data_IF_532024414510
#
_entry.id   IF_532024414510
#
_cell.length_a   1.000
_cell.length_b   1.000
_cell.length_c   1.000
_cell.angle_alpha   90.00
_cell.angle_beta   90.00
_cell.angle_gamma   90.00
#
_symmetry.space_group_name_H-M   'P 1'
#
loop_
_entity.id
_entity.type
_entity.pdbx_description
1 polymer ?
#
# COMPACT_ATOMS: atom_id res chain seq x y z
N UNK A 1 -10.59 -7.12 10.18
CA UNK A 1 -11.59 -7.54 10.81
C UNK A 1 -12.77 -7.21 10.55
N UNK A 2 -13.83 -7.86 10.36
CA UNK A 2 -15.17 -7.51 9.68
C UNK A 2 -15.88 -6.84 11.05
N UNK A 3 -15.33 -6.92 12.01
CA UNK A 3 -15.71 -6.71 13.61
C UNK A 3 -14.95 -5.97 14.66
N UNK A 4 -14.46 -4.83 14.16
CA UNK A 4 -13.05 -4.49 14.95
C UNK A 4 -13.65 -3.97 16.53
N UNK A 5 -13.14 -5.15 17.47
CA UNK A 5 -13.44 -4.31 18.81
C UNK A 5 -12.29 -3.25 19.34
N UNK A 6 -12.41 -2.04 19.69
CA UNK A 6 -12.12 -0.83 20.26
C UNK A 6 -12.26 -0.46 21.78
N UNK A 7 -11.30 -0.73 22.30
CA UNK A 7 -11.29 -0.14 23.61
C UNK A 7 -11.32 1.36 23.71
N UNK A 8 -12.00 1.65 24.44
CA UNK A 8 -11.82 3.25 25.29
C UNK A 8 -11.09 3.50 26.05
N UNK A 9 -9.90 4.25 25.91
CA UNK A 9 -8.71 4.82 26.76
C UNK A 9 -9.62 6.16 27.42
N UNK A 10 -9.84 6.67 28.84
CA UNK A 10 -9.60 7.73 29.01
C UNK A 10 -8.55 8.64 30.07
N UNK A 11 -8.00 9.14 29.05
CA UNK A 11 -6.62 9.64 30.34
C UNK A 11 -7.03 11.36 30.63
N UNK A 12 -7.19 11.31 31.94
CA UNK A 12 -7.93 11.98 32.97
C UNK A 12 -6.53 12.69 33.70
N UNK A 13 -6.38 14.37 33.40
CA UNK A 13 -5.64 15.30 33.89
C UNK A 13 -6.52 16.11 34.81
N UNK A 14 -5.73 17.28 35.45
CA UNK A 14 -6.42 18.24 36.48
C UNK A 14 -8.14 18.77 35.47
N UNK A 15 -7.61 19.20 34.35
CA UNK A 15 -8.17 20.28 33.78
C UNK A 15 -8.59 19.42 32.39
N UNK A 16 -8.21 18.64 32.20
CA UNK A 16 -8.91 17.69 30.76
C UNK A 16 -9.29 16.22 30.97
N UNK A 17 -9.97 16.01 29.96
CA UNK A 17 -10.35 14.43 29.47
C UNK A 17 -10.28 14.28 28.14
N UNK A 18 -9.10 13.33 28.13
CA UNK A 18 -8.99 12.69 26.47
C UNK A 18 -9.03 11.66 26.55
N UNK A 19 -10.29 11.29 25.47
CA UNK A 19 -10.69 9.54 25.03
C UNK A 19 -10.29 9.66 23.83
N UNK A 20 -8.94 8.12 23.91
CA UNK A 20 -8.54 7.49 22.58
C UNK A 20 -9.54 5.92 22.61
N UNK A 21 -9.51 6.08 20.85
CA UNK A 21 -9.96 4.39 20.30
C UNK A 21 -8.71 3.27 20.37
N UNK A 22 -8.00 2.26 20.85
CA UNK A 22 -7.45 1.34 21.02
C UNK A 22 -7.52 0.27 20.74
N UNK A 23 -6.88 -0.61 20.00
CA UNK A 23 -7.26 -2.09 19.94
C UNK A 23 -6.23 -3.02 20.46
N UNK A 24 -6.61 -3.90 20.83
CA UNK A 24 -5.27 -5.22 20.85
C UNK A 24 -5.49 -6.55 20.24
N UNK A 25 -4.19 -6.62 19.64
CA UNK A 25 -4.16 -7.92 18.90
C UNK A 25 -2.79 -7.98 18.70
N UNK A 26 -2.24 -8.78 17.79
CA UNK A 26 -1.44 -9.39 17.85
C UNK A 26 -1.07 -10.12 16.30
N UNK A 27 -0.11 -9.06 15.87
CA UNK A 27 0.40 -9.43 14.22
C UNK A 27 1.97 -10.52 14.08
N UNK A 28 2.25 -11.60 13.65
CA UNK A 28 3.21 -12.18 13.24
C UNK A 28 3.30 -12.84 12.18
N UNK A 29 4.30 -13.68 12.13
CA UNK A 29 4.80 -14.65 10.99
C UNK A 29 4.83 -15.83 11.78
N UNK A 30 4.57 -17.08 11.52
CA UNK A 30 4.37 -17.85 11.74
C UNK A 30 4.78 -18.95 10.31
N UNK A 31 5.45 -19.32 10.68
CA UNK A 31 6.01 -20.94 9.16
C UNK A 31 5.71 -20.30 7.94
N UNK A 32 6.32 -18.82 7.57
CA UNK A 32 5.82 -17.95 6.78
C UNK A 32 5.11 -17.50 5.73
N UNK A 33 3.82 -17.28 7.36
CA UNK A 33 2.29 -17.22 7.03
C UNK A 33 2.03 -16.01 8.09
N UNK A 34 1.24 -15.17 7.71
CA UNK A 34 1.12 -13.94 8.08
C UNK A 34 -0.26 -14.32 9.14
N UNK A 35 -0.39 -14.15 10.57
CA UNK A 35 -1.23 -14.13 11.44
C UNK A 35 -1.52 -13.15 11.87
N UNK A 36 -2.68 -12.91 12.27
CA UNK A 36 -3.43 -11.72 13.22
C UNK A 36 -4.32 -12.62 14.78
N UNK A 37 -4.12 -12.30 15.60
CA UNK A 37 -4.56 -13.32 16.59
C UNK A 37 -4.33 -15.15 17.00
N UNK A 38 -3.09 -15.17 16.17
CA UNK A 38 -2.99 -16.20 15.59
C UNK A 38 -3.91 -17.08 14.09
N UNK A 39 -4.40 -16.55 13.73
CA UNK A 39 -5.89 -16.58 12.87
C UNK A 39 -4.56 -16.07 11.16
N UNK A 40 -4.64 -17.65 10.24
CA UNK A 40 -4.06 -16.66 9.31
C UNK A 40 -4.68 -15.67 8.45
N UNK A 41 -4.26 -15.06 7.84
CA UNK A 41 -5.40 -13.29 7.17
C UNK A 41 -4.78 -13.12 5.46
N UNK A 42 -5.52 -13.00 4.69
CA UNK A 42 -4.82 -12.73 3.33
C UNK A 42 -5.77 -11.31 2.98
N UNK A 43 -4.72 -10.61 2.22
CA UNK A 43 -4.67 -9.21 2.59
C UNK A 43 -5.65 -9.01 1.00
N UNK A 44 -6.60 -8.53 1.11
CA UNK A 44 -7.55 -8.51 -0.51
C UNK A 44 -7.28 -6.93 -0.94
N UNK A 45 -6.04 -6.16 -0.99
CA UNK A 45 -6.16 -4.87 -0.82
C UNK A 45 -6.50 -4.00 -1.93
N UNK A 46 -5.97 -2.80 -1.90
CA UNK A 46 -5.63 -1.76 -3.09
C UNK A 46 -4.89 -0.77 -2.49
N UNK A 47 -4.35 0.04 -3.47
CA UNK A 47 -3.22 0.61 -3.06
C UNK A 47 -4.44 2.41 -3.17
N UNK A 48 -4.01 3.27 -2.42
CA UNK A 48 -4.86 4.50 -2.01
C UNK A 48 -3.99 5.73 -2.01
N UNK A 49 -4.32 6.52 -3.38
CA UNK A 49 -4.02 8.19 -3.06
C UNK A 49 -5.10 9.16 -2.39
N UNK A 50 -4.67 9.99 -1.08
CA UNK A 50 -5.53 11.25 -1.54
C UNK A 50 -5.55 12.19 -2.54
N UNK A 51 -7.24 11.69 -3.08
CA UNK A 51 -7.36 12.55 -4.94
C UNK A 51 -8.83 12.62 -4.84
N UNK A 52 -9.54 13.64 -4.78
CA UNK A 52 -10.53 13.92 -5.08
C UNK A 52 -11.03 15.22 -6.74
N UNK A 53 -12.17 15.40 -6.98
CA UNK A 53 -12.10 15.98 -8.03
C UNK A 53 -12.32 17.56 -7.83
N UNK A 54 -12.86 17.90 -6.63
CA UNK A 54 -12.91 18.59 -6.47
C UNK A 54 -12.23 19.69 -5.52
N UNK A 55 -10.83 19.35 -4.39
CA UNK A 55 -10.13 19.64 -3.59
C UNK A 55 -8.71 18.93 -3.80
N UNK A 56 -8.37 18.31 -4.71
CA UNK A 56 -6.85 17.35 -5.15
C UNK A 56 -6.99 16.53 -4.21
N UNK A 57 -5.65 16.76 -3.78
CA UNK A 57 -4.65 16.10 -2.96
C UNK A 57 -5.65 15.93 -1.36
N UNK A 58 -6.26 16.89 -0.82
CA UNK A 58 -7.29 16.98 0.43
C UNK A 58 -8.38 16.52 0.38
N UNK A 59 -8.59 15.50 1.30
CA UNK A 59 -10.08 14.53 1.67
C UNK A 59 -10.78 15.33 3.09
N UNK A 60 -11.72 15.41 2.53
CA UNK A 60 -12.89 15.84 3.65
C UNK A 60 -12.88 14.21 4.46
N UNK A 61 -13.62 14.44 5.68
CA UNK A 61 -13.61 13.62 6.49
C UNK A 61 -14.95 12.38 5.80
N UNK A 62 -16.27 12.85 5.27
CA UNK A 62 -17.00 12.40 4.60
C UNK A 62 -16.64 11.30 3.31
N UNK A 63 -15.70 12.06 2.56
CA UNK A 63 -15.00 11.57 1.54
C UNK A 63 -14.30 10.48 2.07
N UNK A 64 -13.30 10.04 2.84
CA UNK A 64 -13.10 9.35 3.92
C UNK A 64 -13.90 7.98 4.22
N UNK A 65 -14.76 8.74 4.82
CA UNK A 65 -16.04 7.68 4.70
C UNK A 65 -16.49 6.82 3.89
N UNK A 66 -16.51 7.76 2.81
CA UNK A 66 -17.39 6.83 1.24
C UNK A 66 -16.51 6.42 0.92
N UNK A 67 -15.16 6.69 0.71
CA UNK A 67 -14.40 5.62 0.29
C UNK A 67 -13.86 4.50 1.17
N UNK A 68 -14.17 4.53 2.13
CA UNK A 68 -14.09 3.31 3.42
C UNK A 68 -15.21 2.26 2.58
N UNK A 69 -16.36 2.87 3.22
CA UNK A 69 -17.85 2.01 2.39
C UNK A 69 -17.74 1.67 1.35
N UNK A 70 -17.07 2.09 0.49
CA UNK A 70 -17.26 1.77 -0.75
C UNK A 70 -16.33 0.51 -0.95
N UNK A 71 -14.99 0.52 -0.29
CA UNK A 71 -14.56 -0.27 -0.42
C UNK A 71 -14.67 -2.02 0.34
N UNK A 72 -15.46 -1.32 1.61
CA UNK A 72 -16.21 -2.57 2.31
C UNK A 72 -17.46 -3.45 1.37
N UNK A 73 -17.78 -2.82 0.40
CA UNK A 73 -19.09 -3.56 0.27
C UNK A 73 -18.70 -3.98 -1.04
N UNK A 74 -17.60 -3.95 -1.62
CA UNK A 74 -16.39 -4.66 -2.86
C UNK A 74 -15.40 -5.59 -1.81
N UNK A 75 -15.59 -5.71 -0.53
CA UNK A 75 -14.77 -6.97 -0.19
C UNK A 75 -13.02 -6.52 -0.14
N UNK A 76 -13.03 -5.68 -0.52
CA UNK A 76 -11.81 -4.90 0.40
C UNK A 76 -11.27 -5.32 1.61
N UNK A 77 -10.13 -5.50 2.14
CA UNK A 77 -10.02 -5.65 3.68
C UNK A 77 -8.63 -4.89 4.00
N UNK A 78 -8.27 -4.58 3.18
CA UNK A 78 -6.69 -4.11 3.33
C UNK A 78 -5.97 -3.08 2.22
N UNK A 79 -5.59 -2.11 2.55
CA UNK A 79 -5.13 -0.51 1.76
C UNK A 79 -3.72 -0.41 2.12
N UNK A 80 -3.13 -0.02 1.37
CA UNK A 80 -1.52 0.87 1.02
C UNK A 80 -1.75 2.17 1.05
N UNK A 81 -1.38 2.83 2.10
CA UNK A 81 -1.19 4.46 2.04
C UNK A 81 0.23 4.74 1.08
N UNK A 82 -0.27 4.42 -0.38
CA UNK A 82 0.69 4.98 -1.07
C UNK A 82 0.42 6.49 -1.38
N UNK A 83 1.54 6.93 -1.58
CA UNK A 83 3.07 6.36 -1.02
C UNK A 83 3.47 7.49 -0.17
N UNK A 84 2.87 7.73 1.07
CA UNK A 84 3.07 8.92 2.16
C UNK A 84 1.90 8.51 3.31
N UNK A 85 1.97 9.00 4.63
CA UNK A 85 1.21 8.54 5.75
C UNK A 85 -0.29 9.52 5.50
N UNK A 86 -1.29 8.77 5.63
CA UNK A 86 -3.00 9.48 4.93
C UNK A 86 -2.68 10.30 6.30
N UNK A 87 -3.64 10.84 6.37
CA UNK A 87 -4.44 11.88 7.70
C UNK A 87 -4.91 10.82 8.50
N UNK A 88 -4.60 11.26 10.02
CA UNK A 88 -4.56 10.64 11.24
C UNK A 88 -5.88 10.50 11.05
N UNK A 89 -7.30 11.00 10.75
CA UNK A 89 -8.12 10.78 11.13
C UNK A 89 -8.87 10.01 9.81
N UNK A 90 -8.18 8.99 8.50
CA UNK A 90 -8.04 8.29 8.15
C UNK A 90 -8.09 6.99 8.60
N UNK A 91 -6.74 6.89 9.33
CA UNK A 91 -6.51 5.71 9.91
C UNK A 91 -7.58 5.57 11.34
N UNK A 92 -7.86 6.28 12.01
CA UNK A 92 -8.91 6.39 13.01
C UNK A 92 -10.25 5.55 12.30
N UNK A 93 -10.91 6.06 11.35
CA UNK A 93 -11.82 5.29 10.15
C UNK A 93 -11.40 3.77 10.13
N UNK A 94 -10.34 3.52 9.49
CA UNK A 94 -9.71 2.12 9.79
C UNK A 94 -10.15 1.37 10.88
N UNK A 95 -9.19 1.95 11.78
CA UNK A 95 -9.69 1.35 12.87
C UNK A 95 -11.03 0.98 13.14
N UNK A 96 -11.84 2.07 13.05
CA UNK A 96 -13.47 1.63 13.73
C UNK A 96 -14.03 0.77 12.61
N UNK A 97 -13.34 0.83 11.26
CA UNK A 97 -14.02 0.03 10.24
C UNK A 97 -13.77 -1.39 9.63
N UNK A 98 -12.42 -1.44 10.41
CA UNK A 98 -11.25 -2.58 10.81
C UNK A 98 -11.07 -2.92 9.14
N UNK A 99 -10.22 -2.33 8.80
CA UNK A 99 -8.96 -2.34 7.90
C UNK A 99 -7.89 -2.64 8.26
N UNK A 100 -7.05 -3.68 7.21
CA UNK A 100 -5.46 -3.92 7.78
C UNK A 100 -4.59 -2.51 6.50
N UNK A 101 -3.96 -1.83 7.19
CA UNK A 101 -3.26 -0.75 6.39
C UNK A 101 -1.36 -1.52 6.42
N UNK A 102 -0.79 -0.76 5.35
CA UNK A 102 0.51 -0.57 5.31
C UNK A 102 0.38 0.67 5.45
N UNK A 103 0.95 1.56 6.33
CA UNK A 103 1.45 2.59 6.15
C UNK A 103 2.50 3.14 6.34
N UNK A 104 3.11 4.23 5.16
CA UNK A 104 4.51 4.14 4.55
C UNK A 104 4.29 5.41 4.67
N UNK A 105 6.04 5.33 4.80
CA UNK A 105 6.79 6.82 4.55
C UNK A 105 7.20 7.50 3.36
N UNK A 106 7.15 9.07 3.41
CA UNK A 106 6.82 9.51 2.37
C UNK A 106 8.63 9.67 2.09
N UNK A 107 8.84 8.52 1.28
CA UNK A 107 9.95 8.26 0.54
C UNK A 107 9.82 7.93 -0.88
N UNK A 108 9.59 8.41 -1.39
CA UNK A 108 9.67 8.54 -3.00
C UNK A 108 10.78 9.42 -4.12
N UNK A 109 11.42 8.05 -4.84
CA UNK A 109 12.82 9.13 -5.59
C UNK A 109 12.49 7.94 -7.04
N UNK A 110 11.52 7.75 -7.40
CA UNK A 110 11.65 7.22 -8.88
C UNK A 110 12.09 8.18 -10.08
N UNK A 111 11.21 9.53 -9.67
CA UNK A 111 11.69 10.52 -10.55
C UNK A 111 13.37 10.79 -10.66
N UNK A 112 13.92 10.69 -9.61
CA UNK A 112 14.99 10.95 -9.66
C UNK A 112 16.35 10.22 -10.88
N UNK A 113 16.15 9.10 -11.50
CA UNK A 113 16.49 8.98 -12.77
C UNK A 113 16.81 9.93 -13.84
N UNK A 114 15.41 10.76 -13.81
CA UNK A 114 15.25 12.31 -14.81
C UNK A 114 16.67 12.71 -14.49
N UNK A 115 16.88 13.38 -13.16
CA UNK A 115 18.06 13.96 -12.99
C UNK A 115 19.24 13.31 -13.39
N UNK A 116 19.67 12.04 -13.32
CA UNK A 116 21.01 11.92 -13.09
C UNK A 116 21.46 12.27 -14.67
N UNK A 117 22.55 12.15 -14.63
CA UNK A 117 23.26 12.51 -15.89
C UNK A 117 23.56 10.82 -16.87
N UNK A 118 23.76 9.96 -16.00
CA UNK A 118 23.62 8.16 -16.38
C UNK A 118 22.14 7.79 -17.73
N UNK A 119 22.57 8.09 -18.91
CA UNK A 119 21.24 8.32 -19.76
C UNK A 119 21.55 6.63 -19.96
N UNK A 120 21.28 5.84 -19.29
CA UNK A 120 20.93 4.36 -19.11
C UNK A 120 19.81 4.22 -18.03
N UNK A 121 18.48 4.33 -18.50
CA UNK A 121 17.17 3.90 -17.75
C UNK A 121 17.70 2.72 -16.85
N UNK A 122 18.69 2.53 -16.21
CA UNK A 122 18.45 1.60 -15.82
C UNK A 122 17.86 1.69 -14.01
N UNK A 123 17.40 0.51 -13.09
CA UNK A 123 16.64 0.55 -11.91
C UNK A 123 18.22 1.74 -11.15
N UNK A 124 18.81 1.49 -11.26
CA UNK A 124 19.77 2.82 -10.61
C UNK A 124 20.12 4.27 -10.19
N UNK A 125 19.25 4.87 -11.16
CA UNK A 125 18.91 5.79 -11.00
C UNK A 125 17.99 6.44 -10.24
N UNK A 126 17.04 5.73 -9.87
CA UNK A 126 16.15 5.60 -8.64
C UNK A 126 16.82 5.90 -7.54
N UNK A 127 17.68 5.13 -7.06
CA UNK A 127 18.59 4.93 -5.59
C UNK A 127 19.52 5.98 -5.71
N UNK A 128 19.32 6.89 -6.45
CA UNK A 128 20.16 8.34 -6.32
C UNK A 128 19.87 9.11 -5.35
N UNK A 129 18.89 9.19 -4.70
CA UNK A 129 18.39 9.57 -3.04
C UNK A 129 18.62 9.23 -2.12
N UNK A 130 18.43 8.11 -1.65
CA UNK A 130 19.23 6.78 -0.57
C UNK A 130 19.91 6.33 -0.61
N UNK A 131 20.81 6.61 -2.22
CA UNK A 131 22.46 6.05 -2.07
C UNK A 131 23.18 7.51 -1.22
N UNK A 132 22.75 8.50 -1.39
CA UNK A 132 23.82 10.02 -1.20
C UNK A 132 23.40 10.33 0.67
N UNK A 133 24.43 10.20 1.25
CA UNK A 133 24.69 10.32 2.63
C UNK A 133 23.65 11.55 2.84
N UNK A 134 24.20 12.80 2.18
CA UNK A 134 23.09 13.54 2.83
C UNK A 134 21.83 13.62 3.11
N UNK A 135 21.39 12.51 2.68
CA UNK A 135 19.81 11.84 2.64
C UNK A 135 19.32 11.57 4.10
N UNK A 136 20.50 10.50 4.60
CA UNK A 136 20.28 9.71 5.40
C UNK A 136 19.36 10.37 6.36
N UNK A 137 19.79 11.34 7.14
CA UNK A 137 18.92 12.11 8.20
C UNK A 137 17.78 12.46 7.84
N UNK A 138 17.16 12.91 6.62
CA UNK A 138 15.78 12.92 6.39
C UNK A 138 15.36 11.58 5.89
N UNK A 139 15.79 10.29 5.44
CA UNK A 139 15.21 9.46 5.74
C UNK A 139 14.88 8.81 6.94
N UNK A 140 15.85 8.88 7.71
CA UNK A 140 15.62 8.67 9.16
C UNK A 140 14.04 9.13 9.72
N UNK A 141 14.63 10.68 9.43
CA UNK A 141 13.28 11.64 10.37
C UNK A 141 11.71 11.36 9.78
N UNK A 142 12.06 10.97 8.60
CA UNK A 142 10.49 10.77 7.71
C UNK A 142 10.01 9.19 8.36
N UNK A 143 10.87 7.77 8.70
CA UNK A 143 10.12 6.77 9.20
C UNK A 143 10.20 7.12 10.71
N UNK A 144 10.87 7.80 11.73
CA UNK A 144 10.62 7.71 12.92
C UNK A 144 9.58 8.70 13.06
N UNK A 145 9.23 10.13 12.69
CA UNK A 145 7.59 10.78 12.55
C UNK A 145 6.42 9.79 12.26
N UNK A 146 6.43 8.64 11.08
CA UNK A 146 5.60 8.01 10.67
C UNK A 146 5.30 7.16 11.99
N UNK A 147 5.94 6.31 12.39
CA UNK A 147 5.83 5.58 14.11
C UNK A 147 5.41 6.18 14.95
N UNK A 148 5.74 7.75 15.29
CA UNK A 148 5.87 8.21 16.33
C UNK A 148 3.94 8.92 16.32
N UNK A 149 3.58 8.78 15.20
CA UNK A 149 2.28 9.23 14.76
C UNK A 149 1.57 8.42 15.31
N UNK A 150 1.82 7.01 14.84
CA UNK A 150 0.31 6.27 14.17
C UNK A 150 1.01 5.16 15.07
N UNK A 151 1.47 4.61 15.95
CA UNK A 151 2.29 3.41 16.70
C UNK A 151 0.63 2.84 17.51
N UNK A 152 0.00 3.90 17.86
CA UNK A 152 -1.25 3.77 18.58
C UNK A 152 -2.37 3.28 17.49
N UNK A 153 -2.34 3.58 16.22
CA UNK A 153 -3.40 2.44 15.17
C UNK A 153 -2.99 1.15 15.52
N UNK A 154 -4.36 0.90 15.95
CA UNK A 154 -4.40 -0.68 15.47
C UNK A 154 -4.34 -1.46 14.01
N UNK A 155 -5.29 -0.65 13.13
CA UNK A 155 -5.41 -1.21 12.02
C UNK A 155 -4.38 -0.67 10.99
N UNK A 156 -3.14 -0.58 11.56
CA UNK A 156 -1.35 -0.03 11.05
C UNK A 156 -0.87 -1.67 11.56
N UNK A 157 -0.70 -2.63 10.38
CA UNK A 157 -0.13 -4.31 10.76
C UNK A 157 1.58 -4.28 9.89
N UNK A 158 1.72 -3.42 8.89
CA UNK A 158 2.84 -3.16 8.27
C UNK A 158 3.26 -1.42 8.06
N UNK A 159 4.33 -1.45 8.91
CA UNK A 159 5.32 -0.07 8.19
C UNK A 159 5.76 -0.22 7.02
N UNK A 160 5.71 0.77 6.28
CA UNK A 160 6.48 0.43 4.71
C UNK A 160 7.95 1.70 4.54
N UNK A 161 8.69 1.55 4.52
CA UNK A 161 10.01 2.42 3.82
C UNK A 161 9.76 3.18 2.96
N UNK A 162 8.99 3.30 2.14
CA UNK A 162 8.68 4.05 1.18
C UNK A 162 8.39 3.08 -0.31
N UNK A 163 8.82 3.69 -1.39
CA UNK A 163 8.25 3.46 -2.68
C UNK A 163 9.30 3.50 -3.53
N UNK A 164 9.46 2.81 -4.56
CA UNK A 164 10.58 2.90 -5.77
C UNK A 164 11.60 3.90 -5.36
N UNK A 165 12.44 3.65 -4.84
CA UNK A 165 13.55 4.33 -4.57
C UNK A 165 14.83 3.86 -4.49
N UNK A 166 14.48 2.31 -4.69
CA UNK A 166 16.23 1.94 -4.21
C UNK A 166 16.60 0.98 -3.35
N UNK A 167 17.38 0.09 -2.87
CA UNK A 167 17.72 -0.42 -1.31
C UNK A 167 19.16 0.25 -1.04
N UNK A 168 19.35 0.87 -0.21
CA UNK A 168 20.83 0.72 0.44
C UNK A 168 21.08 0.76 1.83
N UNK A 169 22.34 1.29 2.16
CA UNK A 169 22.26 0.88 3.62
C UNK A 169 21.71 1.94 4.83
N UNK A 170 21.36 3.20 3.67
CA UNK A 170 20.21 3.88 4.60
C UNK A 170 18.90 3.60 4.89
N UNK A 171 18.94 2.83 3.59
CA UNK A 171 17.43 2.08 4.16
C UNK A 171 17.30 1.33 4.79
N UNK A 172 18.68 0.42 4.85
CA UNK A 172 18.61 -0.64 5.99
C UNK A 172 18.61 -0.29 7.60
N UNK A 173 19.27 1.02 7.73
CA UNK A 173 19.07 1.73 8.72
C UNK A 173 17.97 2.30 9.33
N UNK A 174 17.27 2.52 8.35
CA UNK A 174 15.79 3.56 8.57
C UNK A 174 14.53 1.80 8.85
N UNK A 175 15.46 0.36 8.38
CA UNK A 175 14.43 -0.54 8.61
C UNK A 175 14.93 -0.65 10.36
N UNK A 176 16.10 -0.41 10.50
CA UNK A 176 16.34 -1.02 12.52
C UNK A 176 15.99 0.19 13.18
N UNK A 177 15.47 1.35 12.54
CA UNK A 177 15.03 2.77 13.51
C UNK A 177 13.36 2.14 13.30
N UNK A 178 12.77 1.68 12.34
CA UNK A 178 11.64 1.02 12.76
C UNK A 178 11.44 0.07 13.58
N UNK A 179 12.30 -1.04 13.11
CA UNK A 179 11.91 -1.95 14.31
C UNK A 179 12.41 -1.66 16.21
N UNK A 180 13.53 -1.24 16.14
CA UNK A 180 13.65 0.11 17.45
C UNK A 180 12.30 0.66 18.22
N UNK A 181 11.59 1.16 17.62
CA UNK A 181 10.72 1.74 17.64
C UNK A 181 9.33 1.32 18.16
N UNK A 182 9.26 -0.10 17.46
CA UNK A 182 7.91 -0.93 16.95
C UNK A 182 8.55 -2.19 16.65
N UNK A 183 9.05 -3.07 17.33
CA UNK A 183 9.35 -4.12 16.89
C UNK A 183 8.29 -5.38 16.80
N UNK A 184 7.38 -4.90 16.79
CA UNK A 184 5.75 -6.16 16.80
C UNK A 184 5.41 -5.91 15.49
N UNK A 185 5.32 -4.77 14.95
CA UNK A 185 4.68 -4.40 13.33
C UNK A 185 5.38 -5.18 12.31
N UNK A 186 4.86 -5.46 11.44
CA UNK A 186 5.74 -6.26 10.12
C UNK A 186 6.25 -4.86 9.72
N UNK A 187 7.60 -5.20 9.05
CA UNK A 187 8.26 -4.20 7.83
C UNK A 187 8.22 -4.84 6.87
N UNK A 188 7.93 -3.55 5.61
CA UNK A 188 7.85 -4.25 4.27
C UNK A 188 8.70 -2.79 3.97
N UNK A 189 9.25 -3.47 2.39
CA UNK A 189 9.91 -2.70 0.91
C UNK A 189 10.35 -2.90 -0.01
N UNK A 190 9.28 -2.73 -0.65
CA UNK A 190 9.25 -3.49 -2.45
C UNK A 190 10.77 -3.53 -2.83
N UNK A 191 11.46 -2.36 -2.98
CA UNK A 191 12.58 -1.82 -2.99
C UNK A 191 13.96 -2.70 -3.03
N UNK A 192 13.73 -3.47 -2.10
CA UNK A 192 15.11 -4.59 -1.70
C UNK A 192 15.68 -5.41 -2.79
N UNK A 193 14.81 -5.57 -3.66
CA UNK A 193 15.11 -5.97 -5.27
C UNK A 193 15.95 -5.25 -5.90
N UNK A 194 16.13 -3.91 -5.94
CA UNK A 194 16.80 -2.69 -6.62
C UNK A 194 18.16 -2.69 -6.06
N UNK A 195 18.84 -3.47 -5.76
CA UNK A 195 20.02 -3.02 -5.03
C UNK A 195 21.25 -3.08 -5.99
N UNK A 196 22.23 -2.39 -5.97
CA UNK A 196 23.86 -2.09 -6.97
C UNK A 196 24.48 -3.14 -6.35
N UNK A 197 25.49 -3.11 -7.26
CA UNK A 197 26.71 -4.04 -7.11
C UNK A 197 27.84 -3.15 -6.11
N UNK A 198 27.61 -2.05 -6.15
CA UNK A 198 27.74 -1.20 -4.95
C UNK A 198 27.17 -1.44 -3.59
N UNK A 199 25.74 -1.60 -3.77
CA UNK A 199 24.82 -1.00 -2.61
C UNK A 199 25.19 -2.22 -1.39
N UNK A 200 25.87 -3.32 -1.70
CA UNK A 200 26.27 -4.41 -0.15
C UNK A 200 27.27 -3.99 0.20
N UNK A 201 28.08 -2.87 -0.13
CA UNK A 201 29.13 -2.83 1.13
C UNK A 201 28.79 -1.50 1.94
N UNK A 202 28.08 -2.18 3.48
CA UNK A 202 28.05 -1.71 4.41
C UNK A 202 26.65 -2.00 4.86
N UNK A 203 25.48 -2.95 4.13
CA UNK A 203 24.91 -3.53 4.58
C UNK A 203 24.89 -4.71 5.70
N UNK A 204 24.38 -4.54 6.79
CA UNK A 204 24.71 -6.01 7.70
C UNK A 204 23.72 -6.85 8.30
N UNK A 205 22.34 -6.80 7.70
CA UNK A 205 21.11 -7.32 7.76
C UNK A 205 20.11 -7.03 6.75
N UNK A 206 20.68 -7.99 5.11
CA UNK A 206 19.62 -7.87 4.13
C UNK A 206 18.22 -8.43 4.54
N UNK A 207 18.08 -9.08 6.05
CA UNK A 207 16.75 -9.92 6.28
C UNK A 207 15.95 -8.67 7.48
N UNK A 208 16.29 -7.64 7.40
CA UNK A 208 15.91 -6.72 8.59
C UNK A 208 14.39 -6.87 8.42
N UNK A 209 13.51 -6.84 6.73
CA UNK A 209 12.17 -6.95 6.22
C UNK A 209 11.63 -8.50 6.67
N UNK A 210 10.34 -8.78 7.29
CA UNK A 210 9.80 -9.53 7.38
C UNK A 210 9.26 -10.35 6.36
N UNK A 211 8.63 -9.60 5.27
CA UNK A 211 8.16 -10.26 4.02
C UNK A 211 8.66 -9.65 2.87
N UNK A 212 8.64 -10.84 1.95
CA UNK A 212 9.37 -10.30 0.65
C UNK A 212 7.97 -9.46 -0.09
N UNK A 213 8.19 -8.41 -0.66
CA UNK A 213 6.86 -7.61 -1.57
C UNK A 213 7.91 -6.97 -2.80
N UNK A 214 6.80 -7.30 -3.63
CA UNK A 214 6.86 -7.41 -5.22
C UNK A 214 6.08 -5.99 -5.91
N UNK A 215 6.55 -5.49 -6.79
CA UNK A 215 5.17 -5.34 -7.64
C UNK A 215 5.06 -5.80 -8.67
N UNK A 216 3.88 -5.76 -9.60
CA UNK A 216 3.76 -6.44 -10.60
C UNK A 216 4.65 -8.10 -11.60
N UNK A 217 4.62 -8.93 -10.44
CA UNK A 217 5.05 -9.78 -10.53
C UNK A 217 4.26 -11.23 -11.43
N UNK A 218 4.89 -11.66 -12.43
CA UNK A 218 3.52 -12.69 -13.37
C UNK A 218 3.18 -14.10 -12.15
N UNK A 219 2.33 -14.54 -12.96
CA UNK A 219 1.80 -15.66 -12.33
C UNK A 219 2.98 -16.83 -12.35
N UNK A 220 4.03 -16.62 -13.55
CA UNK A 220 4.97 -17.59 -13.63
C UNK A 220 5.90 -17.03 -12.71
N UNK A 221 6.89 -16.03 -12.78
CA UNK A 221 7.57 -15.53 -11.92
C UNK A 221 7.16 -15.95 -10.43
N UNK A 222 6.10 -15.68 -9.61
CA UNK A 222 5.95 -16.56 -8.43
C UNK A 222 6.09 -17.46 -8.32
N UNK A 223 5.43 -18.40 -8.94
CA UNK A 223 5.52 -20.15 -9.10
C UNK A 223 7.38 -20.37 -8.94
N UNK A 224 7.95 -19.92 -9.87
CA UNK A 224 9.29 -19.97 -9.63
C UNK A 224 9.70 -19.65 -8.77
N UNK A 225 9.80 -18.58 -7.79
CA UNK A 225 10.04 -17.83 -6.51
C UNK A 225 9.41 -18.84 -5.35
N UNK A 226 8.44 -19.25 -5.37
CA UNK A 226 7.98 -20.28 -4.45
C UNK A 226 8.80 -21.72 -4.43
N UNK A 227 9.18 -21.74 -5.47
CA UNK A 227 9.93 -23.13 -5.33
C UNK A 227 11.39 -23.29 -4.46
N UNK A 228 11.66 -22.09 -4.38
CA UNK A 228 12.98 -21.36 -2.95
C UNK A 228 12.51 -22.01 -2.07
N UNK A 229 13.00 -22.92 -1.29
CA UNK A 229 12.44 -23.06 0.29
C UNK A 229 13.50 -22.64 1.51
N UNK A 230 14.60 -21.81 1.10
CA UNK A 230 15.46 -21.47 1.92
C UNK A 230 14.65 -20.15 2.31
N UNK A 231 13.90 -19.50 1.37
CA UNK A 231 13.35 -17.93 1.79
C UNK A 231 12.29 -18.53 2.53
N UNK A 232 12.01 -17.88 3.67
CA UNK A 232 11.14 -17.83 4.81
C UNK A 232 10.02 -17.16 4.78
N UNK A 233 10.22 -15.72 4.76
CA UNK A 233 9.58 -14.95 4.49
C UNK A 233 8.30 -14.91 4.08
N UNK A 234 6.86 -14.62 4.08
CA UNK A 234 5.60 -14.41 3.57
C UNK A 234 5.81 -13.48 2.34
N UNK A 235 5.19 -13.62 1.62
CA UNK A 235 5.25 -12.56 -0.06
C UNK A 235 3.99 -11.70 -0.34
N UNK A 236 4.25 -10.86 -0.49
CA UNK A 236 3.29 -9.64 -0.99
C UNK A 236 3.34 -9.83 -1.84
N UNK A 237 2.33 -8.74 -3.16
CA UNK A 237 2.32 -7.79 -4.04
C UNK A 237 1.90 -7.11 -3.59
N UNK A 238 2.77 -5.50 -3.54
CA UNK A 238 2.60 -4.35 -3.27
C UNK A 238 1.60 -3.79 -3.88
N UNK A 239 1.81 -4.03 -5.53
CA UNK A 239 1.34 -3.28 -5.99
C UNK A 239 0.84 -4.25 -7.58
N UNK A 240 -0.36 -4.88 -8.01
CA UNK A 240 -0.40 -5.55 -8.75
C UNK A 240 -1.66 -5.26 -10.03
N UNK A 241 -1.96 -5.78 -10.56
CA UNK A 241 -3.18 -5.69 -11.36
C UNK A 241 -3.61 -4.52 -11.94
N UNK A 242 -3.04 -3.75 -12.47
CA UNK A 242 -2.82 -2.32 -12.48
C UNK A 242 -4.16 -1.68 -13.50
N UNK A 243 -4.57 -0.97 -12.92
CA UNK A 243 -6.48 -1.14 -13.66
C UNK A 243 -7.03 0.18 -14.71
N UNK A 244 -5.99 0.48 -15.23
CA UNK A 244 -5.67 1.25 -16.11
C UNK A 244 -6.55 0.80 -17.56
N UNK A 245 -7.22 1.41 -18.44
CA UNK A 245 -7.71 0.87 -19.07
C UNK A 245 -8.74 0.02 -18.63
N UNK A 246 -8.30 -1.29 -19.89
CA UNK A 246 -9.53 -2.37 -19.12
C UNK A 246 -9.02 -3.10 -17.80
N UNK A 247 -7.97 -2.64 -17.21
CA UNK A 247 -7.58 -3.20 -15.38
C UNK A 247 -8.79 -3.77 -14.94
N UNK A 248 -8.74 -4.16 -14.03
CA UNK A 248 -7.82 -4.95 -13.70
C UNK A 248 -7.61 -6.21 -14.12
N UNK A 249 -7.07 -7.15 -15.15
CA UNK A 249 -6.66 -7.92 -15.77
C UNK A 249 -6.55 -9.05 -14.74
N UNK A 250 -6.40 -11.10 -14.85
CA UNK A 250 -5.91 -11.66 -14.26
C UNK A 250 -6.47 -11.85 -12.95
N UNK A 251 -6.81 -11.11 -12.35
CA UNK A 251 -7.11 -11.23 -10.75
C UNK A 251 -8.13 -12.62 -10.29
N UNK A 252 -8.54 -12.81 -11.06
CA UNK A 252 -9.07 -14.55 -10.65
C UNK A 252 -8.01 -15.60 -10.46
N UNK A 253 -6.88 -15.75 -11.53
CA UNK A 253 -6.23 -16.32 -11.79
C UNK A 253 -4.77 -16.13 -10.67
N UNK A 254 -4.72 -14.94 -10.16
CA UNK A 254 -3.63 -14.24 -9.45
C UNK A 254 -4.39 -15.01 -7.46
N UNK A 255 -5.78 -14.67 -7.70
CA UNK A 255 -6.35 -15.32 -6.45
C UNK A 255 -6.57 -16.58 -6.22
N UNK A 256 -6.65 -17.45 -7.23
CA UNK A 256 -6.64 -18.98 -7.59
C UNK A 256 -4.89 -19.47 -6.91
N UNK A 257 -4.23 -18.56 -7.18
CA UNK A 257 -2.91 -19.26 -6.64
C UNK A 257 -2.75 -18.27 -5.16
N UNK A 258 -3.06 -17.32 -4.47
CA UNK A 258 -3.57 -16.84 -3.40
C UNK A 258 -3.66 -17.67 -1.92
N UNK A 259 -4.63 -18.36 -2.37
CA UNK A 259 -5.34 -19.14 -1.93
C UNK A 259 -4.78 -20.65 -1.55
N UNK A 260 -4.19 -21.46 -2.97
CA UNK A 260 -3.57 -22.20 -3.05
C UNK A 260 -2.45 -22.16 -2.04
N UNK A 261 -1.43 -21.13 -2.44
CA UNK A 261 -0.37 -20.85 -1.46
C UNK A 261 0.03 -20.56 -0.22
N UNK A 262 -0.06 -20.58 1.36
CA UNK A 262 -0.22 -20.15 2.11
C UNK A 262 0.60 -19.16 2.71
N UNK A 263 2.13 -19.27 1.76
CA UNK A 263 3.16 -17.87 2.49
C UNK A 263 2.56 -16.89 1.48
N UNK A 264 1.80 -17.10 0.22
CA UNK A 264 1.27 -15.53 -0.34
C UNK A 264 0.13 -14.89 0.82
N UNK A 265 0.55 -13.72 1.25
CA UNK A 265 0.02 -12.83 2.14
C UNK A 265 -1.68 -11.70 0.89
N UNK A 266 -1.04 -12.31 -0.01
CA UNK A 266 -2.40 -11.12 -0.91
C UNK A 266 -1.30 -10.05 -1.36
N UNK A 267 -1.92 -8.88 -2.27
CA UNK A 267 -1.78 -8.04 -2.89
C UNK A 267 -2.50 -6.64 -2.52
N UNK A 268 -2.13 -5.56 -3.36
CA UNK A 268 -2.42 -4.45 -3.40
C UNK A 268 -3.06 -3.73 -4.87
N UNK A 269 -3.97 -3.85 -5.56
CA UNK A 269 -4.60 -3.45 -6.92
C UNK A 269 -4.16 -2.26 -6.99
N UNK A 270 -3.33 -1.46 -8.01
CA UNK A 270 -3.23 -0.70 -8.59
C UNK A 270 -4.05 0.48 -9.69
N UNK A 271 -5.19 1.21 -8.74
CA UNK A 271 -5.03 1.56 -7.77
C UNK A 271 -6.63 2.05 -7.55
N UNK A 272 -6.91 2.93 -6.25
CA UNK A 272 -8.31 3.19 -5.99
C UNK A 272 -9.43 3.64 -6.71
N UNK A 273 -8.65 4.92 -7.36
CA UNK A 273 -9.38 6.15 -7.74
C UNK A 273 -8.18 6.41 -9.34
N UNK A 274 -9.41 7.61 -10.33
CA UNK A 274 -8.84 8.07 -11.13
C UNK A 274 -8.43 9.23 -10.34
N UNK A 275 -7.84 10.19 -10.72
CA UNK A 275 -6.85 11.27 -10.53
C UNK A 275 -7.80 12.44 -11.00
N UNK A 276 -8.85 12.77 -11.91
CA UNK A 276 -8.95 14.08 -12.32
C UNK A 276 -9.54 14.85 -11.75
N UNK A 277 -9.50 16.37 -12.26
CA UNK A 277 -10.01 17.43 -11.33
C UNK A 277 -11.36 17.84 -12.45
N UNK A 278 -11.90 18.06 -11.43
CA UNK A 278 -13.63 18.93 -12.22
C UNK A 278 -13.00 20.17 -12.62
N UNK A 279 -13.41 20.48 -13.81
CA UNK A 279 -13.69 21.51 -14.58
C UNK A 279 -14.64 22.27 -14.76
N UNK A 280 -15.80 21.48 -14.82
CA UNK A 280 -16.93 22.64 -15.53
C UNK A 280 -17.74 21.12 -15.11
N UNK A 281 -19.12 21.02 -16.77
CA UNK A 281 -20.02 20.22 -17.50
C UNK A 281 -19.40 20.57 -19.10
N UNK A 282 -19.94 19.17 -19.80
CA UNK A 282 -19.86 19.44 -21.30
C UNK A 282 -21.46 19.81 -21.55
N UNK A 283 -21.11 20.20 -23.01
CA UNK A 283 -22.73 20.65 -23.37
C UNK A 283 -23.70 19.56 -23.01
N UNK A 284 -23.34 18.49 -22.69
CA UNK A 284 -24.49 17.31 -22.97
C UNK A 284 -25.09 17.35 -21.57
N UNK A 285 -24.01 17.86 -20.49
CA UNK A 285 -24.64 18.01 -18.95
C UNK A 285 -23.64 16.82 -18.02
N UNK A 286 -22.50 16.17 -18.91
CA UNK A 286 -21.96 15.42 -18.23
C UNK A 286 -20.79 16.26 -17.59
N UNK A 287 -20.29 15.69 -16.32
CA UNK A 287 -19.29 16.35 -15.44
C UNK A 287 -17.94 15.93 -16.59
N UNK A 288 -17.01 17.10 -16.62
CA UNK A 288 -15.72 17.18 -17.59
C UNK A 288 -14.21 17.50 -15.99
N UNK A 289 -13.89 16.60 -16.54
CA UNK A 289 -12.58 16.01 -15.63
C UNK A 289 -11.05 16.54 -16.45
N UNK A 290 -10.02 17.26 -16.36
CA UNK A 290 -8.70 17.33 -16.19
C UNK A 290 -7.61 16.74 -16.07
N UNK A 291 -7.04 16.22 -16.65
CA UNK A 291 -5.71 15.43 -16.13
C UNK A 291 -4.26 15.70 -16.96
N UNK A 292 -3.06 15.12 -16.25
CA UNK A 292 -1.84 15.86 -17.03
C UNK A 292 -1.84 16.13 -18.41
N UNK A 293 -1.27 17.00 -18.44
CA UNK A 293 -0.97 18.30 -19.39
C UNK A 293 -2.52 19.14 -19.88
N UNK A 294 -3.24 19.28 -18.99
CA UNK A 294 -4.84 19.49 -19.42
C UNK A 294 -4.37 21.40 -18.87
N UNK A 295 -3.92 21.28 -18.28
CA UNK A 295 -3.51 22.46 -17.39
C UNK A 295 -2.55 23.77 -18.16
N UNK A 296 -1.67 22.98 -18.87
CA UNK A 296 -0.53 23.72 -19.91
C UNK A 296 0.58 23.19 -18.79
N UNK A 297 1.02 22.28 -18.30
CA UNK A 297 2.39 21.73 -17.48
C UNK A 297 3.28 21.02 -18.46
N UNK A 298 4.22 21.56 -18.66
CA UNK A 298 5.02 21.05 -19.56
C UNK A 298 5.63 19.41 -19.02
N UNK A 299 6.02 19.16 -17.71
CA UNK A 299 5.73 17.94 -17.36
C UNK A 299 4.62 17.31 -16.91
N UNK A 300 4.47 16.20 -17.76
CA UNK A 300 3.35 15.26 -16.74
C UNK A 300 2.98 13.68 -18.20
N UNK A 301 2.49 13.18 -17.74
CA UNK A 301 2.35 11.60 -17.76
C UNK A 301 0.89 10.72 -18.45
N UNK A 302 0.40 12.03 -19.43
CA UNK A 302 -1.07 11.95 -19.98
C UNK A 302 -2.21 11.31 -18.93
N UNK A 303 -2.55 10.32 -19.41
CA UNK A 303 -3.63 9.61 -19.03
C UNK A 303 -3.10 8.39 -17.75
N UNK A 304 -2.00 8.68 -17.47
CA UNK A 304 -1.11 8.04 -17.07
C UNK A 304 -1.98 7.46 -14.86
N UNK A 305 -2.65 9.09 -15.14
CA UNK A 305 -3.29 8.76 -13.58
C UNK A 305 -4.84 8.47 -13.52
N UNK A 306 -5.23 8.21 -14.46
CA UNK A 306 -6.64 7.41 -14.98
C UNK A 306 -6.34 5.69 -15.15
N UNK A 307 -6.09 5.48 -13.62
CA UNK A 307 -5.78 3.78 -13.33
C UNK A 307 -6.29 3.01 -11.81
N UNK A 308 -7.57 3.87 -11.58
CA UNK A 308 -8.71 3.82 -10.36
C UNK A 308 -9.29 2.66 -11.15
N UNK A 309 -9.78 2.21 -9.51
CA UNK A 309 -10.82 0.62 -9.79
C UNK A 309 -12.31 2.17 -9.48
N UNK A 310 -12.54 3.23 -9.51
CA UNK A 310 -13.40 4.29 -9.27
C UNK A 310 -13.32 5.01 -10.27
N UNK A 311 -14.02 5.82 -11.35
CA UNK A 311 -14.01 7.42 -11.38
C UNK A 311 -13.63 8.52 -9.96
N UNK A 312 -13.06 9.58 -10.15
CA UNK A 312 -13.23 10.73 -9.77
C UNK A 312 -13.95 10.96 -8.80
N UNK A 313 -15.20 10.49 -9.31
CA UNK A 313 -16.63 10.97 -8.48
C UNK A 313 -16.91 10.03 -7.66
N UNK A 314 -16.17 9.12 -7.67
CA UNK A 314 -16.35 7.32 -7.02
C UNK A 314 -17.42 6.18 -7.41
N UNK A 315 -18.27 6.94 -9.03
CA UNK A 315 -18.91 6.12 -9.61
C UNK A 315 -18.16 4.67 -9.58
N UNK A 316 -18.53 3.39 -9.55
CA UNK A 316 -17.64 2.59 -9.91
C UNK A 316 -17.05 1.90 -11.02
N UNK A 317 -15.44 1.52 -11.43
CA UNK A 317 -15.79 1.05 -13.52
C UNK A 317 -15.93 -0.24 -12.66
N UNK A 318 -16.24 -0.54 -14.28
CA UNK A 318 -16.57 -2.30 -13.95
C UNK A 318 -15.79 -3.06 -13.58
N UNK A 319 -14.21 -2.79 -13.45
CA UNK A 319 -13.00 -3.61 -12.81
C UNK A 319 -13.57 -3.80 -11.64
N UNK A 320 -13.93 -2.96 -10.82
CA UNK A 320 -14.39 -2.72 -9.06
C UNK A 320 -15.31 -4.22 -8.92
N UNK A 321 -16.44 -4.52 -9.67
CA UNK A 321 -17.20 -5.22 -9.54
C UNK A 321 -16.60 -6.70 -9.82
N UNK A 322 -15.70 -6.82 -10.56
CA UNK A 322 -14.49 -8.04 -10.58
C UNK A 322 -13.96 -8.49 -9.39
N UNK A 323 -13.47 -7.38 -8.89
CA UNK A 323 -13.19 -6.89 -7.63
C UNK A 323 -13.79 -7.13 -6.68
N UNK A 324 -14.84 -7.12 -6.49
CA UNK A 324 -16.02 -7.71 -5.56
C UNK A 324 -16.42 -9.33 -5.66
N UNK A 325 -16.28 -9.57 -6.83
CA UNK A 325 -16.33 -11.17 -7.04
C UNK A 325 -15.10 -12.23 -6.54
N UNK A 326 -14.16 -11.34 -7.28
CA UNK A 326 -12.79 -12.10 -6.54
C UNK A 326 -12.45 -12.06 -5.15
N UNK A 327 -12.87 -10.90 -4.64
CA UNK A 327 -12.32 -10.82 -2.88
C UNK A 327 -13.52 -11.40 -2.10
N UNK A 328 -14.56 -12.28 -2.86
CA UNK A 328 -15.52 -12.46 -2.21
C UNK A 328 -14.64 -13.35 -0.97
N UNK A 329 -15.77 -13.49 0.42
CA UNK A 329 -15.26 -14.45 1.62
C UNK A 329 -15.76 -15.90 1.22
N UNK A 330 -16.74 -16.15 0.68
CA UNK A 330 -17.61 -17.21 0.36
C UNK A 330 -17.26 -18.03 -1.26
N UNK A 331 -16.71 -18.92 -1.55
CA UNK A 331 -16.25 -19.67 -2.99
C UNK A 331 -16.79 -20.46 -2.55
N UNK A 332 -17.68 -20.66 -3.80
CA UNK A 332 -18.65 -22.42 -4.04
C UNK A 332 -17.91 -22.68 -4.86
N UNK A 333 -17.83 -24.66 -5.27
CA UNK A 333 -17.10 -24.59 -6.10
C UNK A 333 -18.57 -26.43 -6.05
N UNK A 334 -18.28 -26.87 -7.53
CA UNK A 334 -19.19 -28.16 -7.36
C UNK A 334 -18.31 -29.09 -7.06
N UNK A 335 -19.11 -30.08 -6.44
CA UNK A 335 -18.32 -31.49 -6.37
C UNK A 335 -18.16 -32.33 -7.12
N UNK A 336 -19.36 -32.47 -8.35
CA UNK A 336 -19.25 -33.18 -9.26
C UNK A 336 -19.57 -32.36 -10.45
N UNK A 337 -19.26 -33.12 -11.77
CA UNK A 337 -19.53 -31.83 -13.31
C UNK A 337 -20.85 -33.00 -13.74
N UNK A 338 -21.76 -33.66 -12.66
CA UNK A 338 -22.74 -34.45 -13.60
C UNK A 338 -23.86 -33.61 -13.74
#
# INVERSE_FOLDING_TARGET
AEKPYLYRLLIQTKDEVIGEKIGIREIAVQNGVITLNHVPIKLKGVNRHDSYPDTGAVASYEQMVMDLELMKVHNINAIRCSHYPNAPIFLQLCDEMGFYLIDEADIESHGSYHASEEKNRNQGSMCFTVRNPAFEKAILDRVERLVARDINRPCVIFWSLGNESGYSKYMEHAGRLVKMLDPDRLLQYESEWHQYDDAEKGMDDPQILDVVSRMYADIPWIKEYLKNKEENRPFIQCEYCHAMGNGPGDLEDYWRLFYQEKRIAGGFIWEWCDHGIRTGTTENGKTKYAYGGDFGEVMHDSNFCLDGLVYPDRTPHTGLLEVKQVYRPIRIYPISQD
#
